data_IF_604853027582
#
_entry.id   IF_604853027582
#
_cell.length_a   1.000
_cell.length_b   1.000
_cell.length_c   1.000
_cell.angle_alpha   90.00
_cell.angle_beta   90.00
_cell.angle_gamma   90.00
#
_symmetry.space_group_name_H-M   'P 1'
#
loop_
_entity.id
_entity.type
_entity.pdbx_description
1 polymer ?
#
# COMPACT_ATOMS: atom_id res chain seq x y z
N UNK A 1 26.78 1.83 -7.48
CA UNK A 1 25.28 2.56 -7.47
C UNK A 1 24.94 2.33 -8.36
N UNK A 2 23.86 1.74 -9.11
CA UNK A 2 22.77 2.34 -10.55
C UNK A 2 22.07 2.84 -10.46
N UNK A 3 22.16 3.89 -11.46
CA UNK A 3 20.97 4.93 -11.16
C UNK A 3 19.90 4.40 -12.04
N UNK A 4 18.93 4.23 -11.96
CA UNK A 4 17.78 3.83 -12.19
C UNK A 4 16.64 4.89 -12.25
N UNK A 5 16.27 5.17 -13.48
CA UNK A 5 15.48 6.50 -13.78
C UNK A 5 13.79 5.85 -13.69
N UNK A 6 13.00 6.40 -12.79
CA UNK A 6 11.96 5.88 -12.69
C UNK A 6 11.35 6.06 -13.76
N UNK A 7 10.59 5.32 -14.64
CA UNK A 7 9.60 5.62 -15.51
C UNK A 7 8.28 6.45 -15.21
N UNK A 8 8.28 7.51 -16.47
CA UNK A 8 6.92 8.33 -15.84
C UNK A 8 5.71 7.72 -15.45
N UNK A 9 5.16 7.95 -14.73
CA UNK A 9 3.78 7.80 -14.19
C UNK A 9 2.90 7.43 -15.58
N UNK A 10 1.82 7.24 -15.86
CA UNK A 10 0.90 7.28 -16.53
C UNK A 10 -0.24 7.10 -15.63
N UNK A 11 -0.82 8.61 -15.02
CA UNK A 11 -2.40 8.91 -14.64
C UNK A 11 -3.06 8.38 -15.39
N UNK A 12 -4.58 7.45 -14.57
CA UNK A 12 -5.05 7.36 -15.20
C UNK A 12 -5.62 5.84 -15.83
N UNK A 13 -4.10 5.02 -15.66
CA UNK A 13 -4.10 4.02 -15.84
C UNK A 13 -4.84 3.11 -14.40
N UNK A 14 -5.61 2.16 -14.67
CA UNK A 14 -6.07 1.02 -13.83
C UNK A 14 -5.09 0.51 -13.14
N UNK A 15 -4.83 0.18 -12.02
CA UNK A 15 -3.76 -0.59 -11.01
C UNK A 15 -3.97 -1.83 -11.83
N UNK A 16 -2.83 -2.70 -11.98
CA UNK A 16 -2.72 -3.64 -11.94
C UNK A 16 -3.37 -4.91 -11.17
N UNK A 17 -3.94 -5.83 -11.82
CA UNK A 17 -4.41 -6.41 -10.09
C UNK A 17 -3.41 -7.26 -9.25
N UNK A 18 -3.75 -7.99 -8.32
CA UNK A 18 -2.13 -8.77 -7.53
C UNK A 18 -3.36 -9.57 -6.95
N UNK A 19 -2.61 -10.73 -6.41
CA UNK A 19 -2.79 -11.78 -5.32
C UNK A 19 -1.83 -12.02 -4.82
N UNK A 20 -1.67 -11.74 -3.47
CA UNK A 20 -0.31 -11.74 -2.50
C UNK A 20 -0.85 -11.98 -1.39
N UNK A 21 -0.05 -13.54 -0.52
CA UNK A 21 -0.41 -13.61 0.64
C UNK A 21 -0.21 -12.41 1.58
N UNK A 22 -0.81 -12.58 2.65
CA UNK A 22 -0.92 -11.91 4.05
C UNK A 22 -0.26 -12.35 4.39
N UNK A 23 0.06 -11.66 5.86
CA UNK A 23 0.87 -11.87 7.30
C UNK A 23 -0.08 -12.90 8.03
N UNK A 24 -1.69 -13.10 7.80
CA UNK A 24 -2.22 -13.66 8.29
C UNK A 24 -2.58 -15.08 8.07
N UNK A 25 -1.83 -15.51 6.50
CA UNK A 25 -1.95 -16.36 6.15
C UNK A 25 -3.10 -16.55 4.77
N UNK A 26 -4.06 -15.52 4.94
CA UNK A 26 -5.11 -14.96 3.85
C UNK A 26 -4.18 -14.03 2.27
N UNK A 27 -5.04 -15.14 1.20
CA UNK A 27 -4.40 -14.55 -0.06
C UNK A 27 -5.47 -12.98 -0.11
N UNK A 28 -4.72 -11.93 -0.26
CA UNK A 28 -5.02 -10.42 -0.54
C UNK A 28 -4.93 -10.03 -2.09
N UNK A 29 -5.99 -10.13 -2.59
CA UNK A 29 -6.43 -9.07 -3.60
C UNK A 29 -6.47 -7.66 -4.04
N UNK A 30 -6.15 -7.04 -4.81
CA UNK A 30 -6.39 -4.99 -4.95
C UNK A 30 -8.17 -5.39 -4.72
N UNK A 31 -8.99 -6.15 -5.37
CA UNK A 31 -10.63 -5.76 -5.23
C UNK A 31 -10.74 -5.77 -3.88
N UNK A 32 -10.56 -7.04 -3.16
CA UNK A 32 -10.13 -7.20 -1.64
C UNK A 32 -10.38 -5.98 -0.54
N UNK A 33 -8.91 -5.57 -0.77
CA UNK A 33 -8.44 -4.21 -0.40
C UNK A 33 -8.63 -3.12 -0.49
N UNK A 34 -9.63 -3.28 -1.85
CA UNK A 34 -9.78 -1.77 -2.57
C UNK A 34 -11.20 -1.46 -1.31
N UNK A 35 -10.93 0.33 -1.17
CA UNK A 35 -12.32 0.79 -0.09
C UNK A 35 -12.95 1.54 -0.97
N UNK A 36 -14.52 1.48 -0.82
CA UNK A 36 -15.40 2.38 -1.84
C UNK A 36 -14.75 3.72 -2.58
N UNK A 37 -14.15 4.41 -2.06
CA UNK A 37 -13.24 5.60 -2.27
C UNK A 37 -11.69 5.04 -3.03
N UNK A 38 -11.15 4.40 -3.36
CA UNK A 38 -10.18 4.53 -3.85
C UNK A 38 -9.05 3.17 -2.74
N UNK A 39 -7.87 3.33 -3.38
CA UNK A 39 -6.96 2.27 -2.80
C UNK A 39 -5.61 3.28 -2.79
N UNK A 40 -4.82 2.61 -1.71
CA UNK A 40 -3.57 3.59 -1.24
C UNK A 40 -2.82 2.30 -0.70
N UNK A 41 -1.44 2.02 -1.74
CA UNK A 41 -0.43 1.04 -1.84
C UNK A 41 0.60 1.53 -1.49
N UNK A 42 1.09 0.85 -0.51
CA UNK A 42 2.81 1.60 -0.04
C UNK A 42 3.61 0.34 -0.56
N UNK A 43 4.66 0.16 -0.64
CA UNK A 43 5.64 -0.48 -1.10
C UNK A 43 6.79 0.03 0.80
N UNK A 44 6.74 -1.16 1.69
CA UNK A 44 7.59 -0.58 2.97
C UNK A 44 8.64 -2.21 2.97
N UNK A 45 9.80 -1.92 4.22
CA UNK A 45 10.44 -2.65 4.55
C UNK A 45 10.18 -2.43 6.18
N UNK A 46 9.68 -3.91 6.38
CA UNK A 46 9.42 -3.71 7.62
C UNK A 46 10.72 -4.00 8.35
N UNK A 47 12.11 -4.16 8.21
CA UNK A 47 13.21 -4.27 9.08
C UNK A 47 13.79 -2.69 8.85
N UNK A 48 13.23 -1.70 8.41
CA UNK A 48 13.55 -0.32 7.83
C UNK A 48 13.92 -0.06 8.66
N UNK A 49 14.88 0.84 10.16
CA UNK A 49 14.76 2.00 10.80
C UNK A 49 13.73 2.82 10.65
N UNK A 50 13.91 3.38 9.13
CA UNK A 50 13.12 4.54 9.24
C UNK A 50 11.08 4.31 9.52
N UNK A 51 10.79 3.41 8.72
CA UNK A 51 9.65 2.48 8.63
C UNK A 51 9.08 2.14 10.38
N UNK A 52 10.11 1.95 10.44
CA UNK A 52 9.84 1.26 12.45
C UNK A 52 9.30 2.66 13.10
N UNK A 53 10.27 3.54 12.77
CA UNK A 53 10.66 5.15 13.54
C UNK A 53 8.68 5.32 13.20
N UNK A 54 8.28 5.81 11.76
CA UNK A 54 6.71 6.04 11.96
C UNK A 54 5.66 5.16 11.39
N UNK A 55 5.75 4.10 12.24
CA UNK A 55 5.19 2.88 12.01
C UNK A 55 3.64 3.22 12.72
N UNK A 56 3.46 3.77 14.28
CA UNK A 56 2.03 3.89 14.56
C UNK A 56 1.49 5.33 13.84
N UNK A 57 2.54 6.14 13.07
CA UNK A 57 1.85 7.48 12.37
C UNK A 57 1.48 7.00 11.60
N UNK A 58 1.98 5.68 10.47
CA UNK A 58 1.31 4.95 9.41
C UNK A 58 0.02 4.66 9.46
N UNK A 59 0.24 3.96 10.73
CA UNK A 59 -0.77 2.77 11.32
C UNK A 59 -2.07 3.75 11.33
N UNK A 60 -2.07 4.97 12.11
CA UNK A 60 -3.14 6.27 12.48
C UNK A 60 -3.82 6.94 11.34
N UNK A 61 -3.01 7.32 10.04
CA UNK A 61 -3.12 7.56 9.08
C UNK A 61 -3.81 6.69 8.26
N UNK A 62 -3.19 5.38 8.07
CA UNK A 62 -4.32 4.73 7.62
C UNK A 62 -5.77 4.61 7.99
N UNK A 63 -5.73 4.00 9.65
CA UNK A 63 -7.22 4.29 10.06
C UNK A 63 -8.12 5.69 9.54
N UNK A 64 -7.63 6.83 9.49
CA UNK A 64 -8.02 7.69 9.06
C UNK A 64 -8.84 7.93 7.51
N UNK A 65 -7.84 7.39 6.81
CA UNK A 65 -8.19 6.96 5.59
C UNK A 65 -9.23 6.14 5.37
N UNK A 66 -9.06 5.12 5.95
CA UNK A 66 -9.93 3.65 5.61
C UNK A 66 -11.87 4.65 6.27
N UNK A 67 -11.70 5.16 7.13
CA UNK A 67 -12.70 5.90 7.80
C UNK A 67 -13.29 6.75 6.20
N UNK A 68 -12.28 6.91 5.99
CA UNK A 68 -12.95 8.08 4.28
C UNK A 68 -13.22 7.25 2.99
N UNK A 69 -13.06 6.27 3.05
CA UNK A 69 -13.53 4.82 2.16
C UNK A 69 -12.53 4.22 1.59
N UNK A 70 -11.60 4.63 2.19
CA UNK A 70 -9.90 4.64 0.83
C UNK A 70 -9.49 3.04 1.42
N UNK A 71 -9.18 2.09 0.88
CA UNK A 71 -8.57 0.90 1.85
C UNK A 71 -7.24 1.44 1.35
N UNK A 72 -6.41 0.77 2.60
CA UNK A 72 -4.42 0.66 2.87
C UNK A 72 -3.99 -0.89 2.90
N UNK A 73 -2.97 -0.79 1.95
CA UNK A 73 -2.35 -1.94 2.04
C UNK A 73 -0.71 -1.65 2.18
N UNK A 74 0.06 -2.34 2.48
CA UNK A 74 1.51 -2.65 2.96
C UNK A 74 2.03 -3.79 2.17
N UNK A 75 3.00 -3.68 0.79
CA UNK A 75 3.61 -4.56 0.52
C UNK A 75 5.24 -4.76 0.97
#
# INVERSE_FOLDING_TARGET
>A
MVLLHTPVCDFGLPAPDFDLPGVDGRRWTRDAVRGPAGLLVMFICNHCPYVQAVRERLVREARDLAALGIGVVAI
#
